data_IF_695137498645
#
_entry.id   IF_695137498645
#
_cell.length_a   1.000
_cell.length_b   1.000
_cell.length_c   1.000
_cell.angle_alpha   90.00
_cell.angle_beta   90.00
_cell.angle_gamma   90.00
#
_symmetry.space_group_name_H-M   'P 1'
#
loop_
_entity.id
_entity.type
_entity.pdbx_description
1 polymer ?
#
# COMPACT_ATOMS: atom_id res chain seq x y z
N UNK A 1 15.48 -14.64 15.40
CA UNK A 1 14.48 -15.36 14.55
C UNK A 1 13.15 -14.93 14.76
N UNK A 2 12.75 -14.15 15.70
CA UNK A 2 11.56 -13.53 15.85
C UNK A 2 10.73 -12.38 15.08
N UNK A 3 11.44 -12.04 14.06
CA UNK A 3 11.41 -10.57 13.54
C UNK A 3 11.44 -10.49 11.82
N UNK A 4 11.62 -12.81 11.47
CA UNK A 4 11.62 -12.72 9.99
C UNK A 4 10.14 -12.29 9.44
N UNK A 5 10.08 -12.18 8.14
CA UNK A 5 8.91 -11.97 7.34
C UNK A 5 8.41 -13.16 6.82
N UNK A 6 7.45 -13.54 6.54
CA UNK A 6 6.29 -14.04 5.60
C UNK A 6 5.10 -13.47 4.99
N UNK A 7 4.90 -14.11 3.78
CA UNK A 7 4.07 -12.89 3.16
C UNK A 7 3.24 -14.48 2.80
N UNK A 8 1.40 -13.75 2.68
CA UNK A 8 -0.08 -14.58 2.67
C UNK A 8 -0.01 -14.48 1.24
N UNK A 9 -0.52 -14.82 0.62
CA UNK A 9 -1.34 -14.88 -0.96
C UNK A 9 -2.57 -15.37 -0.87
N UNK A 10 -3.74 -14.60 -1.23
CA UNK A 10 -4.88 -15.04 -1.22
C UNK A 10 -5.25 -16.04 -2.02
N UNK A 11 -6.46 -16.45 -2.11
CA UNK A 11 -7.01 -17.60 -3.15
C UNK A 11 -8.17 -17.26 -3.76
N UNK A 12 -8.78 -17.51 -4.61
CA UNK A 12 -10.08 -17.26 -5.21
C UNK A 12 -10.27 -16.17 -6.54
N UNK A 13 -8.73 -15.45 -6.63
CA UNK A 13 -8.60 -14.73 -8.07
C UNK A 13 -7.48 -14.81 -8.94
N UNK A 14 -6.88 -14.72 -9.83
CA UNK A 14 -5.82 -14.94 -11.09
C UNK A 14 -4.95 -14.19 -10.56
N UNK A 15 -3.99 -15.08 -10.73
CA UNK A 15 -2.42 -14.61 -10.57
C UNK A 15 -1.87 -14.79 -8.91
N UNK A 16 -2.87 -15.55 -8.08
CA UNK A 16 -2.32 -15.78 -6.74
C UNK A 16 -1.34 -17.18 -7.09
N UNK A 17 -1.57 -17.92 -7.86
CA UNK A 17 0.00 -19.07 -7.70
C UNK A 17 0.86 -18.67 -7.63
N UNK A 18 0.96 -17.16 -9.20
CA UNK A 18 2.35 -16.85 -9.86
C UNK A 18 3.05 -16.28 -8.69
N UNK A 19 2.20 -15.42 -7.91
CA UNK A 19 2.61 -14.59 -6.80
C UNK A 19 3.77 -15.07 -6.02
N UNK A 20 2.95 -16.65 -5.56
CA UNK A 20 3.02 -17.62 -4.43
C UNK A 20 4.76 -18.30 -5.03
N UNK A 21 4.35 -18.68 -6.42
CA UNK A 21 5.68 -19.03 -6.77
C UNK A 21 6.74 -18.61 -7.07
N UNK A 22 6.77 -17.30 -7.62
CA UNK A 22 7.37 -15.89 -7.40
C UNK A 22 8.52 -15.86 -6.22
N UNK A 23 7.37 -15.26 -5.30
CA UNK A 23 8.05 -15.36 -3.89
C UNK A 23 8.63 -16.39 -3.32
N UNK A 24 8.38 -18.08 -3.40
CA UNK A 24 9.39 -18.68 -2.84
C UNK A 24 10.55 -19.05 -3.75
N UNK A 25 10.59 -19.05 -4.76
CA UNK A 25 11.76 -18.55 -5.50
C UNK A 25 12.74 -17.88 -5.01
N UNK A 26 12.25 -16.60 -5.07
CA UNK A 26 12.63 -15.06 -4.31
C UNK A 26 13.59 -15.47 -3.12
N UNK A 27 13.32 -16.72 -2.51
CA UNK A 27 13.84 -17.40 -1.20
C UNK A 27 12.36 -16.55 -0.22
N UNK A 28 11.33 -16.05 -0.29
CA UNK A 28 10.63 -15.24 0.57
C UNK A 28 9.84 -16.18 1.27
N UNK A 29 9.54 -16.56 2.75
CA UNK A 29 8.14 -17.51 3.13
C UNK A 29 7.31 -17.14 2.74
N UNK A 30 6.13 -18.48 2.25
CA UNK A 30 4.80 -17.74 1.47
C UNK A 30 3.87 -18.86 1.85
N UNK A 31 3.01 -18.33 2.09
CA UNK A 31 1.57 -19.58 2.05
C UNK A 31 0.12 -18.60 1.31
N UNK A 32 -0.58 -19.47 1.15
CA UNK A 32 -1.84 -19.40 0.42
C UNK A 32 -2.90 -19.11 1.53
N UNK A 33 -3.41 -18.37 1.89
CA UNK A 33 -5.00 -17.94 2.35
C UNK A 33 -5.86 -18.05 1.92
N UNK A 34 -7.35 -18.35 2.63
CA UNK A 34 -8.79 -18.43 1.85
C UNK A 34 -9.67 -17.21 1.85
N UNK A 35 -8.87 -16.35 1.48
CA UNK A 35 -8.91 -14.80 1.60
C UNK A 35 -8.85 -14.16 0.37
N UNK A 36 -9.65 -13.81 -0.84
CA UNK A 36 -9.08 -13.12 -2.21
C UNK A 36 -8.30 -11.92 -1.90
N UNK A 37 -8.34 -11.15 -1.06
CA UNK A 37 -7.67 -9.68 -0.87
C UNK A 37 -7.31 -9.33 0.83
N UNK A 38 -6.55 -10.09 1.04
CA UNK A 38 -5.75 -10.08 2.24
C UNK A 38 -5.23 -8.78 2.74
N UNK A 39 -4.92 -8.01 1.82
CA UNK A 39 -4.43 -6.49 2.07
C UNK A 39 -5.56 -5.86 2.74
N UNK A 40 -7.20 -5.94 2.61
CA UNK A 40 -7.88 -4.96 2.91
C UNK A 40 -8.17 -5.22 4.44
N UNK A 41 -7.95 -6.37 5.07
CA UNK A 41 -7.79 -6.98 6.44
C UNK A 41 -6.82 -6.60 7.67
N UNK A 42 -5.35 -6.31 6.90
CA UNK A 42 -4.66 -5.94 7.89
C UNK A 42 -3.73 -5.01 7.13
N UNK A 43 -3.12 -4.12 8.24
CA UNK A 43 -1.81 -3.89 7.18
C UNK A 43 -0.43 -4.14 8.78
N UNK A 44 0.40 -4.10 8.09
CA UNK A 44 1.55 -4.35 9.37
C UNK A 44 2.23 -3.57 9.14
N UNK A 45 2.56 -2.87 10.43
CA UNK A 45 3.06 -1.19 10.90
C UNK A 45 3.45 -1.28 12.28
N UNK A 46 4.90 -0.64 12.60
CA UNK A 46 5.80 -0.88 13.94
C UNK A 46 5.27 -2.20 14.35
N UNK A 47 5.37 -3.09 13.66
CA UNK A 47 5.71 -4.44 14.48
C UNK A 47 4.43 -4.89 15.28
N UNK A 48 3.08 -4.42 14.80
CA UNK A 48 1.86 -4.40 14.98
C UNK A 48 1.19 -4.67 13.95
N UNK A 49 -0.17 -5.31 13.89
CA UNK A 49 -1.47 -5.93 12.54
C UNK A 49 -2.57 -4.69 13.13
N UNK A 50 -2.62 -3.89 12.12
CA UNK A 50 -3.42 -2.96 12.46
C UNK A 50 -4.60 -3.24 11.01
N UNK A 51 -5.93 -3.72 12.05
CA UNK A 51 -7.05 -4.44 11.63
C UNK A 51 -8.20 -3.50 10.92
N UNK A 52 -8.34 -3.80 9.37
CA UNK A 52 -9.89 -2.95 8.92
C UNK A 52 -11.07 -3.33 10.30
N UNK A 53 -11.76 -2.52 9.74
CA UNK A 53 -13.13 -2.78 10.41
C UNK A 53 -13.20 -2.48 11.81
N UNK A 54 -12.43 -2.28 12.88
CA UNK A 54 -12.56 -2.26 14.58
C UNK A 54 -12.53 -0.37 15.12
N UNK A 55 -13.10 0.36 14.40
CA UNK A 55 -12.73 1.64 15.18
C UNK A 55 -13.08 1.55 16.61
N UNK A 56 -12.45 1.93 17.93
CA UNK A 56 -12.41 1.93 18.90
C UNK A 56 -11.37 0.23 19.59
N UNK A 57 -10.65 -0.20 18.75
CA UNK A 57 -10.30 -1.13 19.01
C UNK A 57 -8.83 -1.08 18.72
N UNK A 58 -7.73 -1.37 20.14
CA UNK A 58 -6.05 -1.12 20.06
C UNK A 58 -6.20 -1.91 19.03
N UNK A 59 -6.33 -2.90 18.45
CA UNK A 59 -5.48 -3.09 17.17
C UNK A 59 -6.46 -2.55 16.01
N UNK A 60 -7.51 -1.65 15.57
CA UNK A 60 -7.94 -1.06 14.90
C UNK A 60 -7.22 -0.35 14.03
N UNK A 61 -7.76 -0.16 12.54
CA UNK A 61 -7.45 0.26 11.13
C UNK A 61 -8.83 2.12 11.18
N UNK A 62 -8.13 3.02 12.34
CA UNK A 62 -8.39 4.50 11.90
C UNK A 62 -8.55 4.70 10.05
N UNK A 63 -7.93 3.81 9.45
CA UNK A 63 -8.13 4.49 8.06
C UNK A 63 -9.12 3.50 7.25
N UNK A 64 -10.21 2.64 7.35
CA UNK A 64 -10.04 1.55 6.71
C UNK A 64 -9.76 0.66 6.21
N UNK A 65 -9.64 0.16 5.30
CA UNK A 65 -8.89 -1.00 4.45
C UNK A 65 -7.37 -0.50 4.55
N UNK A 66 -6.33 -1.77 4.23
CA UNK A 66 -4.71 -1.63 4.27
C UNK A 66 -4.78 -1.04 2.65
N UNK A 67 -5.35 -1.03 1.91
CA UNK A 67 -5.16 0.11 0.59
C UNK A 67 -4.89 1.40 0.82
N UNK A 68 -5.62 2.29 1.47
CA UNK A 68 -5.54 3.53 1.67
C UNK A 68 -4.17 4.05 2.91
N UNK A 69 -3.18 2.70 2.79
CA UNK A 69 -1.99 3.18 3.60
C UNK A 69 -1.13 2.71 3.11
N UNK A 70 0.39 3.54 3.11
CA UNK A 70 1.44 3.14 3.01
C UNK A 70 3.13 3.50 3.61
N UNK A 71 3.23 2.30 4.03
CA UNK A 71 4.29 2.78 5.64
C UNK A 71 5.45 2.86 4.95
N UNK A 72 6.19 4.31 5.49
CA UNK A 72 6.92 4.49 5.48
C UNK A 72 8.52 4.27 7.26
N UNK A 73 9.51 4.80 7.17
CA UNK A 73 10.11 4.76 7.89
C UNK A 73 9.48 6.10 9.15
N UNK A 74 8.72 4.91 10.09
CA UNK A 74 8.40 6.32 10.93
C UNK A 74 7.13 7.37 10.67
N UNK A 75 6.93 7.03 9.23
CA UNK A 75 5.53 8.11 9.08
C UNK A 75 4.76 6.74 8.09
N UNK A 76 3.53 7.41 7.98
CA UNK A 76 2.18 6.92 6.74
C UNK A 76 1.74 7.65 5.79
N UNK A 77 2.04 7.37 4.39
CA UNK A 77 1.13 7.81 3.34
C UNK A 77 -0.52 7.21 3.68
N UNK A 78 -1.39 8.00 3.98
CA UNK A 78 -3.08 7.56 4.12
C UNK A 78 -3.41 8.58 3.24
N UNK A 79 -4.03 7.66 1.94
CA UNK A 79 -5.62 8.31 1.24
C UNK A 79 -6.26 8.99 1.36
N UNK A 80 -6.23 10.04 1.06
CA UNK A 80 -7.76 11.12 1.68
C UNK A 80 -9.07 10.07 1.86
N UNK A 81 -9.15 8.94 0.67
CA UNK A 81 -10.39 8.47 0.33
C UNK A 81 -11.07 7.49 1.59
N UNK A 82 -10.04 7.95 2.41
CA UNK A 82 -10.21 7.63 4.27
C UNK A 82 -11.57 8.12 4.97
N UNK A 83 -11.68 9.01 4.00
CA UNK A 83 -12.98 9.90 4.70
C UNK A 83 -14.41 9.61 4.39
N UNK A 84 -14.07 8.35 3.36
CA UNK A 84 -15.48 7.98 2.88
C UNK A 84 -15.93 6.92 4.05
N UNK A 85 -15.47 6.75 5.24
CA UNK A 85 -15.43 5.63 6.12
C UNK A 85 -16.49 5.96 7.09
N UNK A 86 -17.41 5.08 7.76
CA UNK A 86 -18.34 5.81 8.77
C UNK A 86 -17.40 6.77 9.49
N UNK A 87 -16.39 6.25 10.71
CA UNK A 87 -16.33 6.49 11.96
C UNK A 87 -15.44 8.63 11.37
N UNK A 88 -14.64 8.31 10.15
CA UNK A 88 -14.22 9.78 10.12
C UNK A 88 -15.26 10.29 9.37
N UNK A 89 -16.32 9.88 8.70
CA UNK A 89 -17.75 10.58 8.03
C UNK A 89 -18.47 11.24 8.88
N UNK A 90 -18.69 10.16 10.10
CA UNK A 90 -19.21 11.29 11.23
C UNK A 90 -19.00 12.41 11.80
N UNK A 91 -17.18 12.59 11.78
CA UNK A 91 -16.63 14.18 12.33
C UNK A 91 -16.58 15.18 11.41
N UNK A 92 -17.04 15.38 9.98
CA UNK A 92 -16.89 15.77 8.94
C UNK A 92 -18.66 16.44 9.02
N UNK A 93 -18.03 17.61 8.45
CA UNK A 93 -19.80 18.53 7.74
C UNK A 93 -20.08 17.86 6.96
N UNK A 94 -21.47 18.02 6.24
CA UNK A 94 -21.88 17.34 5.07
C UNK A 94 -21.18 17.65 3.78
N UNK A 95 -20.72 18.84 3.67
CA UNK A 95 -20.09 18.70 2.75
C UNK A 95 -18.72 19.44 2.79
N UNK A 96 -17.69 18.39 3.73
CA UNK A 96 -16.34 18.90 3.86
C UNK A 96 -15.61 19.73 2.54
N UNK A 97 -14.62 20.29 3.17
CA UNK A 97 -13.58 21.08 2.19
C UNK A 97 -12.40 19.88 2.68
N UNK A 98 -11.45 19.87 1.76
CA UNK A 98 -10.29 18.70 1.62
C UNK A 98 -9.15 19.40 3.27
N UNK A 99 -9.00 20.24 3.19
CA UNK A 99 -8.48 20.87 4.65
C UNK A 99 -8.97 20.15 5.61
N UNK A 100 -10.14 20.13 5.69
CA UNK A 100 -11.22 19.28 6.93
C UNK A 100 -11.14 17.64 6.69
N UNK A 101 -10.70 17.38 5.98
CA UNK A 101 -10.72 15.94 5.69
C UNK A 101 -9.46 16.07 6.02
N UNK A 102 -8.35 16.30 5.41
CA UNK A 102 -6.78 16.25 6.09
C UNK A 102 -6.60 16.82 7.83
N UNK A 103 -7.24 17.02 8.13
CA UNK A 103 -7.33 17.51 9.60
C UNK A 103 -7.75 16.15 10.19
N UNK A 104 -8.92 15.60 9.89
CA UNK A 104 -9.71 14.70 10.38
C UNK A 104 -9.03 13.47 10.50
N UNK A 105 -9.23 13.37 9.47
CA UNK A 105 -7.65 11.61 9.27
C UNK A 105 -6.68 11.63 10.14
N UNK A 106 -5.76 12.69 9.88
CA UNK A 106 -4.98 13.24 11.13
C UNK A 106 -5.03 12.81 12.47
N UNK A 107 -6.24 13.98 12.50
CA UNK A 107 -6.26 13.54 14.17
C UNK A 107 -6.47 12.23 14.58
N UNK A 108 -7.46 11.46 14.07
CA UNK A 108 -8.00 10.18 14.07
C UNK A 108 -6.79 9.31 14.03
N UNK A 109 -5.73 9.52 12.74
CA UNK A 109 -4.79 8.38 13.23
C UNK A 109 -3.53 8.46 13.88
N UNK A 110 -3.51 9.77 14.53
CA UNK A 110 -2.82 10.07 15.90
C UNK A 110 -3.00 9.72 16.86
N UNK A 111 -4.56 9.12 17.21
CA UNK A 111 -4.66 8.12 18.26
C UNK A 111 -4.43 7.17 18.25
N UNK A 112 -4.74 6.70 17.03
CA UNK A 112 -4.38 5.24 17.18
C UNK A 112 -2.45 4.95 16.74
N UNK A 113 -2.12 5.72 15.73
CA UNK A 113 -0.60 5.91 15.73
C UNK A 113 0.16 7.54 16.40
N UNK A 114 0.25 7.13 17.84
CA UNK A 114 0.44 8.37 18.38
C UNK A 114 2.29 8.98 18.03
N UNK A 115 3.09 7.55 17.59
CA UNK A 115 4.42 8.05 17.71
C UNK A 115 4.69 8.06 16.35
N UNK A 116 3.78 7.54 15.31
CA UNK A 116 3.90 7.78 13.62
C UNK A 116 3.66 9.30 13.21
N UNK A 117 4.13 9.85 12.30
CA UNK A 117 4.10 11.14 11.62
C UNK A 117 3.08 10.21 10.07
N UNK A 118 1.75 11.31 10.57
CA UNK A 118 0.56 10.94 9.40
C UNK A 118 0.27 12.29 8.19
N UNK A 119 0.58 11.31 7.34
CA UNK A 119 0.66 12.58 5.79
C UNK A 119 -0.80 11.74 5.37
N UNK A 120 -1.85 12.85 5.18
CA UNK A 120 -2.46 12.48 4.07
C UNK A 120 -2.18 13.16 2.77
N UNK A 121 -2.71 11.71 1.09
CA UNK A 121 -2.77 11.65 0.42
C UNK A 121 -3.42 12.07 -0.35
N UNK A 122 -3.27 12.47 -1.23
CA UNK A 122 -4.66 12.95 -2.50
C UNK A 122 -4.61 11.75 -3.66
N UNK A 123 -6.03 10.89 -3.65
CA UNK A 123 -6.34 10.13 -4.33
C UNK A 123 -7.33 10.51 -5.79
N UNK A 124 -7.22 12.08 -5.81
CA UNK A 124 -7.93 12.35 -7.21
C UNK A 124 -9.07 12.84 -7.14
N UNK A 125 -9.95 12.85 -5.85
CA UNK A 125 -11.26 12.99 -5.86
C UNK A 125 -11.17 14.40 -5.79
N UNK A 126 -10.41 15.35 -4.73
CA UNK A 126 -10.28 16.50 -4.91
C UNK A 126 -9.23 17.69 -5.88
N UNK A 127 -9.13 16.67 -6.37
CA UNK A 127 -7.52 17.15 -7.37
C UNK A 127 -7.89 16.82 -8.90
N UNK A 128 -9.39 17.16 -9.56
CA UNK A 128 -9.74 17.18 -11.03
C UNK A 128 -9.52 15.82 -11.28
N UNK A 129 -9.47 14.68 -10.86
CA UNK A 129 -9.79 13.03 -10.90
C UNK A 129 -10.42 12.38 -11.02
N UNK A 130 -11.00 11.05 -11.48
CA UNK A 130 -11.73 10.71 -11.00
C UNK A 130 -10.90 9.68 -9.59
N UNK A 131 -11.95 10.07 -8.72
CA UNK A 131 -10.66 9.71 -7.74
C UNK A 131 -10.56 7.84 -7.29
N UNK A 132 -8.94 7.59 -6.90
CA UNK A 132 -9.23 6.08 -6.62
C UNK A 132 -10.00 5.85 -5.65
N UNK A 133 -10.16 4.18 -5.06
CA UNK A 133 -10.53 4.02 -3.83
C UNK A 133 -9.07 3.79 -3.27
N UNK A 134 -8.04 3.37 -3.61
CA UNK A 134 -6.76 3.49 -2.64
C UNK A 134 -5.67 4.57 -3.05
N UNK A 135 -4.88 4.93 -2.31
CA UNK A 135 -3.87 5.08 -2.51
C UNK A 135 -2.47 4.69 -3.36
N UNK A 136 -1.94 3.06 -3.32
CA UNK A 136 -1.76 1.91 -3.47
C UNK A 136 -2.07 1.36 -4.67
N UNK A 137 -2.46 2.34 -5.21
CA UNK A 137 -3.20 1.86 -7.08
C UNK A 137 -2.39 2.54 -7.61
N UNK A 138 -1.82 3.88 -7.02
CA UNK A 138 -0.70 4.74 -8.19
C UNK A 138 0.39 5.38 -7.27
N UNK A 139 0.37 4.72 -6.13
CA UNK A 139 1.90 5.38 -5.27
C UNK A 139 2.45 4.27 -4.88
N UNK A 140 3.73 3.61 -4.94
CA UNK A 140 4.66 2.63 -4.31
C UNK A 140 5.65 4.03 -3.46
N UNK A 141 5.72 3.37 -2.50
CA UNK A 141 6.54 4.05 -1.49
C UNK A 141 7.87 2.62 -1.18
N UNK A 142 9.52 2.79 -1.49
CA UNK A 142 10.30 2.04 -0.85
C UNK A 142 11.11 2.49 0.34
N UNK A 143 10.49 2.23 1.34
CA UNK A 143 10.82 3.17 2.67
C UNK A 143 12.61 2.95 2.95
N UNK A 144 13.51 1.78 3.14
CA UNK A 144 14.69 2.07 2.90
C UNK A 144 15.41 2.80 2.12
N UNK A 145 14.97 2.48 0.53
CA UNK A 145 15.31 3.55 -0.42
C UNK A 145 15.15 5.38 -0.30
N UNK A 146 14.06 5.33 0.88
CA UNK A 146 13.32 6.52 0.88
C UNK A 146 13.45 7.09 -0.84
N UNK A 147 12.35 5.99 -1.30
CA UNK A 147 11.60 6.68 -2.84
C UNK A 147 10.08 6.85 -3.08
N UNK A 148 9.52 7.54 -3.31
CA UNK A 148 8.35 7.68 -3.71
C UNK A 148 8.62 7.52 -5.10
N UNK A 149 7.41 6.91 -5.88
CA UNK A 149 6.73 6.83 -7.04
C UNK A 149 5.29 6.71 -7.35
N UNK A 150 4.73 8.00 -7.92
CA UNK A 150 3.65 7.87 -8.55
C UNK A 150 3.56 8.13 -9.82
N UNK A 151 2.32 7.49 -10.15
CA UNK A 151 1.78 7.05 -11.69
C UNK A 151 0.56 8.28 -12.18
N UNK A 152 1.23 9.05 -12.81
CA UNK A 152 0.60 10.32 -13.55
C UNK A 152 0.01 10.01 -14.73
N UNK A 153 -0.32 8.80 -15.05
CA UNK A 153 -1.80 8.36 -16.01
C UNK A 153 -2.70 7.86 -15.53
N UNK A 154 -2.48 6.74 -14.48
CA UNK A 154 -3.44 6.34 -13.51
C UNK A 154 -4.01 6.93 -12.18
N UNK A 155 -3.54 7.65 -11.86
CA UNK A 155 -3.23 8.75 -10.47
C UNK A 155 -3.90 10.07 -11.03
N UNK A 156 -4.43 9.92 -12.37
CA UNK A 156 -4.67 11.76 -13.01
C UNK A 156 -5.09 12.65 -12.22
N UNK A 157 -4.47 13.57 -12.38
CA UNK A 157 -4.40 14.51 -11.06
C UNK A 157 -3.44 14.33 -9.85
N UNK A 158 -4.26 13.45 -8.92
CA UNK A 158 -3.45 12.98 -7.87
C UNK A 158 -1.49 12.83 -8.23
N UNK A 159 -1.60 12.06 -9.21
CA UNK A 159 -0.07 11.94 -8.86
C UNK A 159 0.61 12.95 -9.28
N UNK A 160 0.22 14.22 -9.61
CA UNK A 160 0.69 15.67 -9.65
C UNK A 160 0.52 16.42 -8.79
N UNK A 161 -0.30 15.93 -7.65
CA UNK A 161 -0.54 16.96 -6.91
C UNK A 161 0.69 17.53 -5.91
N UNK A 162 0.70 18.60 -5.44
CA UNK A 162 1.86 19.21 -4.76
C UNK A 162 1.72 18.85 -3.35
N UNK A 163 0.84 18.69 -3.11
CA UNK A 163 1.14 17.70 -1.45
C UNK A 163 2.06 16.36 -1.51
N UNK A 164 2.19 15.96 -2.45
CA UNK A 164 3.31 14.80 -2.93
C UNK A 164 4.44 15.56 -2.47
N UNK A 165 5.02 16.44 -3.22
CA UNK A 165 6.12 17.31 -3.22
C UNK A 165 6.22 17.22 -1.74
N UNK A 166 5.12 17.85 -1.05
CA UNK A 166 5.51 18.47 0.13
C UNK A 166 6.39 17.60 1.45
N UNK A 167 5.72 16.27 1.29
CA UNK A 167 4.98 14.88 2.23
C UNK A 167 6.91 14.45 1.87
N UNK A 168 7.18 14.72 0.41
CA UNK A 168 8.60 13.49 -0.24
C UNK A 168 9.60 15.11 0.29
N UNK A 169 9.77 16.09 0.66
CA UNK A 169 10.44 17.21 1.19
C UNK A 169 10.85 16.84 2.65
N UNK A 170 9.09 17.21 3.32
CA UNK A 170 9.48 16.69 4.69
C UNK A 170 9.93 15.26 5.07
N UNK A 171 9.75 14.05 4.37
CA UNK A 171 10.09 12.48 5.12
C UNK A 171 11.71 12.63 4.65
N UNK A 172 12.14 13.00 3.50
CA UNK A 172 13.56 13.43 2.62
C UNK A 172 13.41 12.25 1.63
N UNK A 173 11.97 12.00 1.19
CA UNK A 173 12.43 10.90 -0.43
C UNK A 173 12.36 11.79 -1.29
N UNK A 174 12.91 10.73 -2.58
CA UNK A 174 13.53 11.08 -3.41
C UNK A 174 11.94 10.88 -4.26
N UNK A 175 11.16 11.37 -4.74
CA UNK A 175 9.77 11.83 -5.12
C UNK A 175 10.45 11.43 -7.24
N UNK A 176 9.53 10.59 -7.82
CA UNK A 176 9.58 10.31 -8.54
C UNK A 176 8.34 9.94 -9.54
N UNK A 177 7.93 10.51 -10.52
CA UNK A 177 6.32 10.63 -11.19
C UNK A 177 6.94 9.96 -12.30
N UNK A 178 5.75 9.08 -13.10
CA UNK A 178 5.84 8.10 -13.97
C UNK A 178 4.68 7.74 -14.54
N UNK A 179 5.09 7.19 -15.76
CA UNK A 179 3.42 7.32 -16.73
C UNK A 179 3.22 6.01 -16.99
N UNK A 180 2.58 5.18 -16.09
CA UNK A 180 1.82 3.70 -16.33
C UNK A 180 1.50 3.36 -17.74
N UNK A 181 1.12 3.96 -18.45
CA UNK A 181 0.71 3.98 -20.07
C UNK A 181 1.80 3.36 -20.63
N UNK A 182 2.50 3.48 -20.47
CA UNK A 182 3.68 2.86 -21.33
C UNK A 182 4.37 1.39 -21.10
N UNK A 183 3.79 0.51 -19.71
CA UNK A 183 3.84 -0.95 -19.76
C UNK A 183 2.73 -1.60 -19.97
N UNK A 184 1.61 -0.97 -20.40
CA UNK A 184 0.57 -1.72 -21.25
C UNK A 184 -0.32 -2.70 -19.85
N UNK A 185 -0.02 -2.14 -18.33
CA UNK A 185 -0.67 -3.05 -17.13
C UNK A 185 -1.41 -1.78 -16.23
N UNK A 186 -2.38 -2.50 -16.34
CA UNK A 186 -3.12 -1.72 -15.03
C UNK A 186 -2.40 -1.45 -13.78
N UNK A 187 -2.35 -0.33 -12.96
CA UNK A 187 -1.85 -0.17 -11.88
C UNK A 187 -0.32 -0.85 -11.29
N UNK A 188 0.62 -0.63 -12.13
CA UNK A 188 1.70 -1.40 -11.70
C UNK A 188 2.44 -0.96 -11.08
N UNK A 189 1.84 0.48 -9.80
CA UNK A 189 2.52 0.40 -8.95
C UNK A 189 1.90 -0.33 -7.54
N UNK A 190 1.19 -0.89 -7.53
CA UNK A 190 -0.14 -1.87 -6.90
C UNK A 190 0.85 -3.03 -6.78
N UNK A 191 2.18 -3.09 -6.01
CA UNK A 191 3.14 -4.03 -6.17
C UNK A 191 3.48 -3.78 -4.58
N UNK A 192 3.79 -5.57 -4.12
CA UNK A 192 4.23 -5.49 -2.42
C UNK A 192 6.00 -5.11 -2.38
N UNK A 193 5.74 -4.60 -1.31
CA UNK A 193 7.12 -3.90 -0.97
C UNK A 193 7.42 -4.90 0.10
N UNK A 194 8.77 -5.63 0.20
CA UNK A 194 9.27 -6.36 1.81
C UNK A 194 10.37 -5.27 2.04
N UNK A 195 10.67 -5.18 2.91
CA UNK A 195 11.24 -4.46 3.44
C UNK A 195 11.94 -5.06 5.03
N UNK A 196 12.89 -6.38 4.99
CA UNK A 196 13.10 -7.43 5.91
C UNK A 196 14.21 -6.77 6.68
N UNK A 197 14.31 -6.54 8.10
CA UNK A 197 15.00 -6.25 9.14
C UNK A 197 16.66 -6.72 8.41
N UNK A 198 16.47 -7.85 8.15
CA UNK A 198 18.22 -8.44 7.61
C UNK A 198 18.33 -7.72 5.96
N UNK A 199 17.63 -7.17 5.42
CA UNK A 199 17.35 -7.23 3.57
C UNK A 199 18.04 -5.50 4.02
N UNK A 200 19.37 -4.89 3.95
CA UNK A 200 19.75 -4.01 3.24
C UNK A 200 19.37 -2.65 1.61
N UNK A 201 18.34 -3.42 2.04
CA UNK A 201 17.51 -3.08 0.37
C UNK A 201 15.40 -3.99 -0.06
N UNK A 202 15.11 -2.31 -0.35
CA UNK A 202 13.83 -2.94 -0.30
C UNK A 202 13.58 -4.23 -1.04
N UNK A 203 12.80 -4.86 -1.67
CA UNK A 203 12.74 -6.19 -2.71
C UNK A 203 10.54 -5.80 -2.92
N UNK A 204 10.65 -5.54 -4.32
CA UNK A 204 9.33 -5.26 -4.75
C UNK A 204 8.97 -6.25 -5.28
N UNK A 205 7.90 -7.10 -5.10
CA UNK A 205 7.44 -7.71 -5.78
C UNK A 205 6.25 -7.39 -7.10
N UNK A 206 6.34 -7.89 -7.90
CA UNK A 206 5.48 -6.71 -9.67
C UNK A 206 5.25 -7.50 -10.40
N UNK A 207 4.70 -6.98 -11.41
CA UNK A 207 4.08 -7.47 -12.48
C UNK A 207 4.98 -7.46 -13.37
N UNK A 208 5.76 -8.70 -14.00
CA UNK A 208 6.20 -8.83 -14.70
C UNK A 208 6.31 -8.51 -15.90
N UNK A 209 5.48 -7.65 -16.30
CA UNK A 209 5.28 -7.13 -17.87
C UNK A 209 5.46 -5.65 -17.61
N UNK A 210 5.32 -5.31 -16.32
CA UNK A 210 5.35 -3.90 -16.22
C UNK A 210 7.33 -3.41 -16.80
N UNK A 211 7.52 -3.19 -17.43
CA UNK A 211 9.03 -3.56 -17.76
C UNK A 211 9.83 -2.20 -17.76
N UNK A 212 9.42 -0.89 -17.66
CA UNK A 212 10.05 0.26 -17.60
C UNK A 212 9.23 0.50 -15.84
N UNK A 213 8.57 0.34 -15.12
CA UNK A 213 9.00 0.28 -13.35
C UNK A 213 9.94 -0.78 -13.39
N UNK A 214 10.53 -2.15 -13.80
CA UNK A 214 11.34 -3.22 -13.66
C UNK A 214 12.08 -1.91 -13.76
N UNK A 215 12.97 -1.24 -14.69
CA UNK A 215 13.87 -1.10 -14.99
C UNK A 215 13.95 0.20 -13.98
N UNK A 216 13.28 1.23 -13.92
CA UNK A 216 13.37 1.92 -12.31
C UNK A 216 13.88 1.64 -11.18
N UNK A 217 13.11 0.25 -11.09
CA UNK A 217 13.57 -0.01 -9.39
C UNK A 217 14.96 -0.43 -9.55
N UNK A 218 15.36 -1.28 -10.54
CA UNK A 218 16.91 -2.06 -10.82
C UNK A 218 17.50 -0.54 -10.71
N UNK A 219 17.28 0.61 -11.32
CA UNK A 219 18.08 1.17 -11.19
C UNK A 219 18.55 2.08 -10.01
N UNK A 220 17.48 2.18 -9.27
CA UNK A 220 17.12 2.40 -7.99
C UNK A 220 18.08 1.80 -7.55
N UNK A 221 18.20 0.68 -7.42
CA UNK A 221 18.75 0.11 -6.49
C UNK A 221 17.92 -1.13 -5.78
N UNK A 222 16.84 -1.44 -5.90
CA UNK A 222 16.11 -2.18 -5.68
C UNK A 222 15.90 -3.77 -6.15
N UNK A 223 15.51 -4.76 -5.30
CA UNK A 223 15.35 -6.07 -5.92
C UNK A 223 14.25 -6.36 -6.23
N UNK A 224 14.45 -6.64 -7.35
CA UNK A 224 12.92 -7.20 -7.82
C UNK A 224 12.54 -8.61 -7.92
N UNK A 225 11.37 -9.06 -7.85
CA UNK A 225 10.56 -10.35 -7.86
C UNK A 225 9.81 -10.13 -8.65
N UNK A 226 9.46 -10.47 -9.93
CA UNK A 226 8.94 -10.53 -11.29
C UNK A 226 7.93 -12.10 -11.07
N UNK A 227 6.50 -11.61 -11.04
CA UNK A 227 5.47 -12.00 -11.08
C UNK A 227 4.70 -11.99 -12.11
N UNK A 228 3.79 -13.52 -12.57
CA UNK A 228 3.17 -13.44 -13.69
C UNK A 228 1.83 -13.20 -13.64
N UNK A 229 1.39 -11.89 -14.07
CA UNK A 229 -0.08 -11.62 -13.44
C UNK A 229 -0.93 -11.75 -15.27
N UNK A 230 -2.10 -12.69 -14.95
CA UNK A 230 -2.93 -13.21 -16.02
C UNK A 230 -3.95 -11.55 -15.87
N UNK A 231 -3.98 -10.84 -15.43
CA UNK A 231 -4.94 -9.51 -15.51
C UNK A 231 -4.29 -8.30 -15.92
N UNK A 232 -3.36 -8.96 -16.93
CA UNK A 232 -3.02 -7.13 -17.64
C UNK A 232 -3.86 -6.59 -18.41
N UNK A 233 -4.95 -6.39 -17.84
CA UNK A 233 -6.54 -6.00 -18.61
C UNK A 233 -6.77 -5.71 -18.10
N UNK A 234 -7.31 -5.88 -16.16
CA UNK A 234 -8.40 -5.83 -15.15
C UNK A 234 -7.85 -4.96 -14.31
N UNK A 235 -8.18 -3.74 -14.28
CA UNK A 235 -8.01 -2.41 -13.18
C UNK A 235 -7.99 -3.67 -11.20
N UNK A 236 -9.21 -4.17 -10.95
CA UNK A 236 -8.86 -4.52 -9.69
C UNK A 236 -8.05 -6.02 -9.19
N UNK A 237 -8.03 -5.89 -7.96
CA UNK A 237 -6.80 -7.00 -7.27
C UNK A 237 -5.73 -7.22 -7.76
N UNK A 238 -4.93 -6.25 -7.72
CA UNK A 238 -2.97 -6.43 -7.99
C UNK A 238 -2.55 -6.86 -7.00
N UNK A 239 -1.22 -7.24 -7.37
CA UNK A 239 -0.17 -7.81 -6.09
C UNK A 239 -0.36 -7.37 -4.64
N UNK A 240 -0.74 -5.91 -4.54
CA UNK A 240 -0.47 -5.89 -3.47
C UNK A 240 -1.99 -6.24 -2.71
N UNK A 241 -2.93 -6.09 -3.64
CA UNK A 241 -4.22 -6.29 -2.99
C UNK A 241 -4.17 -7.91 -2.67
N UNK A 242 -3.31 -8.69 -3.02
CA UNK A 242 -3.54 -10.02 -3.11
C UNK A 242 -3.11 -10.69 -2.53
N UNK A 243 -2.36 -9.88 -1.46
CA UNK A 243 -0.99 -9.73 -0.71
C UNK A 243 -0.85 -9.10 0.91
N UNK A 244 -0.29 -10.23 2.02
CA UNK A 244 -0.61 -9.51 3.28
C UNK A 244 1.37 -9.35 3.68
N UNK A 245 1.73 -9.27 4.69
CA UNK A 245 2.80 -9.80 5.58
C UNK A 245 2.32 -10.27 6.63
N UNK A 246 3.37 -10.88 7.18
CA UNK A 246 3.27 -10.86 8.70
C UNK A 246 4.44 -11.75 9.58
N UNK A 247 4.79 -11.85 10.75
CA UNK A 247 6.11 -11.89 11.69
C UNK A 247 5.85 -13.37 11.02
N UNK A 248 7.22 -14.54 10.51
CA UNK A 248 7.02 -15.92 10.89
C UNK A 248 6.59 -16.47 12.23
N UNK A 249 6.89 -15.98 13.57
CA UNK A 249 6.34 -16.71 14.52
C UNK A 249 5.10 -16.19 14.72
N UNK A 250 4.38 -15.41 13.85
CA UNK A 250 2.73 -15.11 14.30
C UNK A 250 2.04 -16.26 13.25
N UNK A 251 0.80 -16.79 13.90
CA UNK A 251 -0.32 -17.24 13.19
C UNK A 251 -1.13 -16.03 12.13
N UNK A 252 -0.82 -16.25 10.72
CA UNK A 252 -1.87 -15.66 10.08
C UNK A 252 -3.18 -15.50 9.84
N UNK A 253 -3.82 -16.67 10.50
CA UNK A 253 -5.15 -16.98 10.78
C UNK A 253 -5.93 -16.48 11.54
N UNK A 254 -5.17 -16.10 12.38
CA UNK A 254 -5.72 -15.32 14.06
C UNK A 254 -5.97 -13.61 13.58
N UNK A 255 -5.03 -13.52 12.41
CA UNK A 255 -6.02 -11.45 11.76
C UNK A 255 -6.77 -11.95 10.84
N UNK A 256 -6.87 -12.76 10.19
CA UNK A 256 -7.77 -13.38 8.98
C UNK A 256 -9.44 -13.69 9.40
N UNK A 257 -9.28 -14.29 10.57
CA UNK A 257 -10.47 -14.71 11.29
C UNK A 257 -11.25 -14.55 11.81
N UNK A 258 -11.04 -12.79 12.45
CA UNK A 258 -11.99 -11.84 12.76
C UNK A 258 -12.81 -11.18 12.41
N UNK A 259 -14.11 -12.39 11.74
CA UNK A 259 -15.30 -11.78 11.30
C UNK A 259 -16.56 -11.72 12.61
#
# INVERSE_FOLDING_TARGET
MGDDIGVIVGTGIGGQTDILLALLKGGYPAKSVGQMWPRDHYVHLDGRYVISGSPGSVHGNAFGEGGNILAGNGFLLVSDFAYKHQHIRMKLPENPNYAQIQEVIMEEGRVYHPHVRIHVAPTGMFHGGRGHGHIDMFALLLPIRKLLLLDTYYGKGAGKAAEYDSIAEAEGLKLRRYDGSQDGVWYPLNSLVLSPNKNPTDCVVLDQEAKSLIKILKDEGAQVIEADMPQGSYPDGKINCQTNIHYLKDNPDEFMGAL
#
